data_IF_122596261847
#
_entry.id   IF_122596261847
#
_cell.length_a   1.000
_cell.length_b   1.000
_cell.length_c   1.000
_cell.angle_alpha   90.00
_cell.angle_beta   90.00
_cell.angle_gamma   90.00
#
_symmetry.space_group_name_H-M   'P 1'
#
loop_
_entity.id
_entity.type
_entity.pdbx_description
1 polymer ?
#
# COMPACT_ATOMS: atom_id res chain seq x y z
N UNK A 1 56.01 13.51 3.03
CA UNK A 1 54.53 13.64 3.45
C UNK A 1 54.82 12.18 4.50
N UNK A 2 54.79 12.29 5.70
CA UNK A 2 54.39 10.62 6.27
C UNK A 2 52.66 10.28 6.23
N UNK A 3 52.48 9.39 5.67
CA UNK A 3 50.93 8.55 6.29
C UNK A 3 50.87 8.01 7.16
N UNK A 4 50.04 9.17 7.77
CA UNK A 4 49.13 8.73 9.00
C UNK A 4 48.42 7.52 8.82
N UNK A 5 48.64 5.86 9.71
CA UNK A 5 48.12 4.39 9.01
C UNK A 5 47.00 4.68 10.62
N UNK A 6 46.35 5.12 10.06
CA UNK A 6 44.90 4.94 11.30
C UNK A 6 44.83 3.72 11.43
N UNK A 7 44.54 2.34 10.57
CA UNK A 7 44.49 1.47 10.71
C UNK A 7 45.00 0.57 12.10
N UNK A 8 46.53 0.88 12.51
CA UNK A 8 47.04 0.13 13.18
C UNK A 8 46.87 0.76 14.78
N UNK A 9 46.44 2.33 15.12
CA UNK A 9 46.41 3.00 15.99
C UNK A 9 45.04 2.27 16.59
N UNK A 10 43.90 2.30 16.06
CA UNK A 10 42.73 2.04 16.69
C UNK A 10 42.51 0.83 17.19
N UNK A 11 43.15 -0.25 16.69
CA UNK A 11 43.49 -1.71 17.67
C UNK A 11 44.11 -1.96 18.73
N UNK A 12 44.69 -0.73 18.59
CA UNK A 12 46.20 -0.79 19.90
C UNK A 12 45.18 -0.08 21.56
N UNK A 13 44.59 0.56 21.35
CA UNK A 13 43.48 1.13 22.29
C UNK A 13 43.12 -0.21 23.67
N UNK A 14 43.81 -0.53 24.57
CA UNK A 14 43.04 -1.53 25.43
C UNK A 14 41.89 -1.01 25.48
N UNK A 15 41.08 -1.97 24.94
CA UNK A 15 39.22 -2.05 24.92
C UNK A 15 38.70 -1.39 26.02
N UNK A 16 38.80 -1.73 27.32
CA UNK A 16 38.54 -1.60 28.53
C UNK A 16 38.74 -0.70 29.60
N UNK A 17 38.78 0.61 29.09
CA UNK A 17 38.47 1.58 30.17
C UNK A 17 37.23 1.35 30.90
N UNK A 18 37.19 1.70 32.56
CA UNK A 18 36.24 1.30 33.28
C UNK A 18 34.84 2.13 32.44
N UNK A 19 34.53 3.02 31.76
CA UNK A 19 33.95 3.57 31.24
C UNK A 19 33.23 3.06 30.50
N UNK A 20 34.05 2.16 29.32
CA UNK A 20 33.42 1.32 28.36
C UNK A 20 32.85 0.04 28.97
N UNK A 21 32.97 -0.90 29.83
CA UNK A 21 32.24 -1.62 30.53
C UNK A 21 31.08 -1.19 31.00
N UNK A 22 30.73 -0.09 31.75
CA UNK A 22 29.60 0.57 31.88
C UNK A 22 28.80 0.88 30.75
N UNK A 23 29.47 1.15 29.55
CA UNK A 23 28.50 1.58 28.32
C UNK A 23 27.94 0.40 27.46
N UNK A 24 28.65 -0.94 27.50
CA UNK A 24 28.57 -2.00 27.20
C UNK A 24 27.76 -2.84 27.98
N UNK A 25 27.67 -2.80 29.41
CA UNK A 25 26.14 -3.42 30.14
C UNK A 25 24.91 -2.85 30.01
N UNK A 26 25.46 -1.59 29.81
CA UNK A 26 23.54 -0.67 29.18
C UNK A 26 23.63 -1.02 27.76
N UNK A 27 24.17 -1.19 27.22
CA UNK A 27 23.97 -1.20 25.69
C UNK A 27 23.54 -2.99 25.54
N UNK A 28 23.66 -3.54 26.46
CA UNK A 28 23.36 -5.29 26.19
C UNK A 28 22.15 -5.37 27.15
N UNK A 29 22.07 -4.40 28.21
CA UNK A 29 20.39 -4.48 28.50
C UNK A 29 19.63 -4.01 27.98
N UNK A 30 19.89 -3.22 27.04
CA UNK A 30 18.87 -2.25 25.97
C UNK A 30 18.23 -3.07 25.15
N UNK A 31 19.72 -3.56 24.52
CA UNK A 31 19.39 -5.04 23.21
C UNK A 31 18.76 -6.14 23.85
N UNK A 32 18.72 -6.64 24.92
CA UNK A 32 17.71 -7.42 25.54
C UNK A 32 16.53 -7.27 25.36
N UNK A 33 16.23 -5.88 26.18
CA UNK A 33 14.87 -5.61 26.43
C UNK A 33 14.48 -5.43 24.68
N UNK A 34 14.83 -4.94 23.91
CA UNK A 34 14.70 -4.89 22.64
C UNK A 34 13.91 -6.43 22.17
N UNK A 35 15.21 -7.14 22.63
CA UNK A 35 14.49 -8.46 22.02
C UNK A 35 13.39 -9.20 22.21
N UNK A 36 13.31 -8.69 24.17
CA UNK A 36 12.27 -9.61 24.63
C UNK A 36 11.22 -8.77 24.06
N UNK A 37 11.30 -7.60 24.24
CA UNK A 37 9.60 -6.71 23.26
C UNK A 37 9.59 -7.41 21.92
N UNK A 38 10.89 -7.61 21.10
CA UNK A 38 9.88 -7.89 19.74
C UNK A 38 9.21 -9.53 19.59
N UNK A 39 10.30 -10.61 21.08
CA UNK A 39 9.87 -11.53 20.77
C UNK A 39 8.19 -11.63 21.16
N UNK A 40 7.80 -11.01 22.65
CA UNK A 40 6.18 -10.73 22.83
C UNK A 40 5.42 -10.09 21.76
N UNK A 41 5.87 -8.99 21.04
CA UNK A 41 4.91 -8.88 19.97
C UNK A 41 4.64 -10.16 18.86
N UNK A 42 5.76 -10.53 18.74
CA UNK A 42 5.90 -11.54 17.48
C UNK A 42 4.98 -13.32 18.23
N UNK A 43 4.85 -13.56 19.33
CA UNK A 43 4.17 -13.88 20.24
C UNK A 43 2.32 -14.07 20.45
N UNK A 44 2.56 -12.41 20.48
CA UNK A 44 0.97 -11.92 20.65
C UNK A 44 0.68 -11.72 19.25
N UNK A 45 1.43 -11.77 18.30
CA UNK A 45 0.68 -11.86 16.60
C UNK A 45 0.51 -13.04 16.31
N UNK A 46 1.21 -13.96 16.58
CA UNK A 46 1.20 -15.25 16.43
C UNK A 46 0.27 -16.31 17.08
N UNK A 47 -0.58 -15.67 17.89
CA UNK A 47 -1.02 -16.75 18.18
C UNK A 47 -2.74 -16.72 17.76
N UNK A 48 -3.13 -17.64 18.13
CA UNK A 48 -3.96 -18.42 16.28
C UNK A 48 -5.47 -18.17 16.53
N UNK A 49 -5.56 -17.38 17.58
CA UNK A 49 -6.78 -18.10 18.66
C UNK A 49 -7.92 -16.72 18.53
N UNK A 50 -7.86 -15.35 17.86
CA UNK A 50 -8.71 -14.71 17.58
C UNK A 50 -9.63 -14.89 16.48
N UNK A 51 -9.34 -15.94 15.38
CA UNK A 51 -9.53 -15.56 14.11
C UNK A 51 -10.55 -16.97 13.95
N UNK A 52 -10.77 -18.27 14.67
CA UNK A 52 -12.00 -19.17 14.38
C UNK A 52 -13.39 -18.38 14.52
N UNK A 53 -13.67 -17.71 15.68
CA UNK A 53 -14.66 -17.48 16.59
C UNK A 53 -14.74 -16.00 15.98
N UNK A 54 -14.43 -15.19 15.59
CA UNK A 54 -14.70 -14.18 15.11
C UNK A 54 -15.33 -14.27 13.19
N UNK A 55 -14.05 -15.17 12.87
CA UNK A 55 -14.39 -14.79 11.09
C UNK A 55 -15.53 -15.81 11.51
N UNK A 56 -16.21 -16.55 11.57
CA UNK A 56 -17.38 -17.60 12.13
C UNK A 56 -18.36 -16.50 12.27
N UNK A 57 -18.58 -15.51 13.46
CA UNK A 57 -19.41 -14.59 13.22
C UNK A 57 -19.47 -13.25 12.23
N UNK A 58 -18.54 -12.71 11.59
CA UNK A 58 -18.34 -12.04 10.75
C UNK A 58 -19.18 -12.67 9.56
N UNK A 59 -18.78 -13.66 9.18
CA UNK A 59 -18.61 -14.61 8.08
C UNK A 59 -20.87 -15.14 8.14
N UNK A 60 -20.91 -15.18 9.36
CA UNK A 60 -22.27 -15.25 9.51
C UNK A 60 -23.22 -14.19 9.42
N UNK A 61 -22.75 -13.24 10.08
CA UNK A 61 -23.35 -11.22 9.89
C UNK A 61 -23.10 -11.03 8.30
N UNK A 62 -22.32 -11.46 7.65
CA UNK A 62 -22.22 -10.72 6.19
C UNK A 62 -23.13 -11.37 5.38
N UNK A 63 -23.31 -12.87 5.49
CA UNK A 63 -24.04 -14.04 4.62
C UNK A 63 -25.28 -13.73 4.83
N UNK A 64 -25.44 -13.06 6.42
CA UNK A 64 -27.24 -13.07 6.40
C UNK A 64 -27.76 -11.69 5.99
N UNK A 65 -26.48 -10.47 6.08
CA UNK A 65 -27.17 -9.72 5.73
C UNK A 65 -26.80 -9.76 3.65
N UNK A 66 -26.08 -10.10 2.95
CA UNK A 66 -26.50 -10.47 1.27
C UNK A 66 -27.90 -11.44 1.29
N UNK A 67 -27.91 -12.05 2.06
CA UNK A 67 -29.19 -12.98 1.41
C UNK A 67 -30.64 -11.69 1.95
N UNK A 68 -30.32 -11.40 2.89
CA UNK A 68 -31.61 -10.33 2.76
C UNK A 68 -31.64 -9.39 1.83
N UNK A 69 -30.12 -8.56 1.37
CA UNK A 69 -30.53 -7.94 0.32
C UNK A 69 -30.66 -8.17 -1.09
N UNK A 70 -30.59 -9.92 -1.32
CA UNK A 70 -31.22 -10.29 -2.64
C UNK A 70 -32.59 -10.44 -2.63
N UNK A 71 -33.20 -10.97 -1.24
CA UNK A 71 -34.32 -11.74 -0.93
C UNK A 71 -35.70 -10.11 -1.22
N UNK A 72 -34.69 -9.01 -1.06
CA UNK A 72 -35.57 -8.01 -1.03
C UNK A 72 -35.80 -7.49 -2.41
N UNK A 73 -34.98 -8.09 -3.06
CA UNK A 73 -35.14 -7.84 -5.27
C UNK A 73 -36.93 -7.92 -5.42
N UNK A 74 -37.10 -7.21 -6.03
CA UNK A 74 -38.62 -7.59 -6.73
C UNK A 74 -38.90 -8.76 -7.19
N UNK A 75 -39.52 -9.53 -6.33
CA UNK A 75 -39.87 -10.97 -6.97
C UNK A 75 -40.47 -10.73 -8.73
N UNK A 76 -39.82 -11.57 -9.44
CA UNK A 76 -39.71 -11.35 -11.31
C UNK A 76 -41.38 -11.70 -11.05
N UNK A 77 -42.08 -10.77 -11.52
CA UNK A 77 -43.44 -10.89 -11.92
C UNK A 77 -42.89 -11.93 -13.38
N UNK A 78 -43.66 -12.92 -13.69
CA UNK A 78 -44.20 -13.36 -14.40
C UNK A 78 -43.96 -13.03 -15.73
N UNK A 79 -43.08 -12.80 -16.72
CA UNK A 79 -42.72 -11.97 -17.58
C UNK A 79 -44.04 -12.39 -18.76
N UNK A 80 -44.68 -11.62 -19.05
CA UNK A 80 -45.40 -11.12 -20.01
C UNK A 80 -44.33 -10.70 -21.10
N UNK A 81 -44.24 -11.55 -22.03
CA UNK A 81 -43.19 -11.30 -23.56
C UNK A 81 -43.86 -9.73 -24.40
N UNK A 82 -43.50 -8.40 -23.45
CA UNK A 82 -43.34 -7.78 -24.69
C UNK A 82 -41.74 -7.47 -24.65
N UNK A 83 -40.97 -7.23 -25.65
CA UNK A 83 -39.75 -7.21 -25.94
C UNK A 83 -39.24 -5.17 -25.45
N UNK A 84 -38.65 -5.77 -24.11
CA UNK A 84 -38.03 -4.49 -23.71
C UNK A 84 -36.75 -4.18 -24.84
N UNK A 85 -37.27 -3.29 -25.68
CA UNK A 85 -36.11 -2.37 -25.72
C UNK A 85 -34.86 -2.23 -25.15
N UNK A 86 -34.03 -2.34 -24.65
CA UNK A 86 -32.70 -2.21 -23.52
C UNK A 86 -32.21 -0.64 -24.25
N UNK A 87 -32.20 0.34 -23.56
CA UNK A 87 -31.40 1.64 -24.39
C UNK A 87 -29.97 0.94 -24.10
N UNK A 88 -29.32 1.53 -25.20
CA UNK A 88 -28.34 1.45 -25.81
C UNK A 88 -27.57 2.38 -24.70
N UNK A 89 -26.52 1.44 -23.90
CA UNK A 89 -25.61 2.24 -22.64
C UNK A 89 -24.69 3.49 -23.21
N UNK A 90 -25.00 4.75 -22.62
CA UNK A 90 -24.74 5.89 -23.11
C UNK A 90 -23.12 5.75 -23.52
N UNK A 91 -22.42 6.59 -24.51
CA UNK A 91 -21.25 6.13 -25.12
C UNK A 91 -20.30 6.62 -24.11
N UNK A 92 -18.83 6.36 -24.08
CA UNK A 92 -18.00 6.95 -23.19
C UNK A 92 -18.11 8.29 -23.54
N UNK A 93 -18.18 8.91 -24.91
CA UNK A 93 -18.24 10.54 -24.84
C UNK A 93 -18.87 11.33 -24.14
N UNK A 94 -20.28 10.81 -24.08
CA UNK A 94 -21.66 11.21 -23.38
C UNK A 94 -21.35 11.44 -21.71
N UNK A 95 -20.74 9.96 -21.41
CA UNK A 95 -20.22 10.13 -19.78
C UNK A 95 -19.11 11.27 -19.68
N UNK A 96 -18.05 11.28 -20.40
CA UNK A 96 -17.34 12.36 -20.40
C UNK A 96 -17.66 13.73 -20.54
N UNK A 97 -18.71 14.31 -21.59
CA UNK A 97 -19.44 15.82 -21.39
C UNK A 97 -19.98 15.89 -20.33
N UNK A 98 -21.02 14.68 -20.01
CA UNK A 98 -21.49 14.94 -18.24
C UNK A 98 -20.76 15.37 -17.42
N UNK A 99 -19.62 14.62 -17.38
CA UNK A 99 -18.62 15.14 -15.89
C UNK A 99 -17.82 16.05 -15.91
N UNK A 100 -17.38 16.71 -17.23
CA UNK A 100 -16.39 17.99 -17.60
C UNK A 100 -18.02 19.36 -17.17
N UNK A 101 -19.12 19.08 -17.38
CA UNK A 101 -19.92 19.75 -17.14
C UNK A 101 -20.29 20.37 -15.55
N UNK A 102 -20.36 18.95 -15.09
CA UNK A 102 -20.74 19.17 -13.90
C UNK A 102 -19.62 19.89 -12.70
N UNK A 103 -18.11 19.77 -13.39
CA UNK A 103 -17.42 20.54 -12.99
C UNK A 103 -17.30 21.68 -13.26
N UNK A 104 -17.10 22.82 -14.71
CA UNK A 104 -18.17 23.54 -14.73
C UNK A 104 -18.94 23.90 -13.90
N UNK A 105 -19.73 23.82 -13.61
CA UNK A 105 -21.21 24.12 -12.77
C UNK A 105 -20.46 24.11 -11.56
N UNK A 106 -19.69 23.38 -10.46
CA UNK A 106 -18.95 23.59 -9.62
C UNK A 106 -17.80 24.81 -9.22
N UNK A 107 -17.29 25.43 -10.24
CA UNK A 107 -16.47 26.15 -10.71
C UNK A 107 -17.35 27.52 -10.64
N UNK A 108 -18.05 27.34 -11.15
CA UNK A 108 -18.90 28.92 -11.65
C UNK A 108 -19.76 29.32 -10.28
N UNK A 109 -20.36 27.94 -9.24
CA UNK A 109 -20.56 28.38 -7.43
C UNK A 109 -19.56 28.66 -6.37
N UNK A 110 -18.65 28.51 -6.84
CA UNK A 110 -17.22 28.50 -6.03
C UNK A 110 -17.27 30.22 -6.33
N UNK A 111 -16.93 30.33 -7.84
CA UNK A 111 -16.54 32.43 -8.55
C UNK A 111 -17.81 33.00 -8.20
N UNK A 112 -19.03 32.62 -7.43
CA UNK A 112 -20.15 33.19 -7.04
C UNK A 112 -20.04 33.45 -5.08
N UNK A 113 -19.38 32.61 -4.94
CA UNK A 113 -18.67 32.80 -3.15
C UNK A 113 -17.48 33.79 -2.77
N UNK A 114 -17.63 34.88 -3.53
CA UNK A 114 -16.24 35.97 -3.43
C UNK A 114 -16.29 36.02 -1.92
N UNK A 115 -15.65 35.78 -0.97
CA UNK A 115 -15.07 36.93 0.17
C UNK A 115 -15.12 37.99 0.07
N UNK A 116 -16.31 39.20 0.82
CA UNK A 116 -15.89 40.48 0.49
C UNK A 116 -14.90 40.57 1.52
N UNK A 117 -13.73 41.48 1.65
CA UNK A 117 -12.91 42.21 2.57
C UNK A 117 -13.86 42.53 3.87
N UNK A 118 -14.99 42.95 3.74
CA UNK A 118 -15.77 43.73 5.05
C UNK A 118 -15.97 42.24 5.75
N UNK A 119 -16.11 41.40 5.63
CA UNK A 119 -16.48 40.59 6.63
C UNK A 119 -15.37 40.17 7.49
N UNK A 120 -13.79 40.54 7.10
CA UNK A 120 -12.67 40.70 7.75
C UNK A 120 -12.22 41.73 8.66
N UNK A 121 -13.53 42.52 8.27
CA UNK A 121 -13.17 44.53 8.56
C UNK A 121 -14.10 44.59 10.27
N UNK A 122 -14.33 43.78 10.58
CA UNK A 122 -15.14 43.21 11.92
C UNK A 122 -14.54 42.77 13.26
N UNK A 123 -13.58 42.74 12.92
CA UNK A 123 -12.85 42.86 14.65
C UNK A 123 -12.56 43.45 15.10
N UNK A 124 -14.02 44.39 16.01
CA UNK A 124 -13.15 45.54 16.87
C UNK A 124 -11.70 45.90 17.55
N UNK A 125 -11.47 46.84 17.27
CA UNK A 125 -10.15 47.03 18.12
C UNK A 125 -10.59 47.44 19.84
N UNK A 126 -11.62 47.36 20.21
CA UNK A 126 -12.04 47.29 21.64
C UNK A 126 -11.84 46.68 22.88
N UNK A 127 -11.61 45.44 22.38
CA UNK A 127 -11.02 44.73 23.44
C UNK A 127 -9.53 44.99 24.27
N UNK A 128 -8.50 45.55 23.58
CA UNK A 128 -7.42 45.90 23.95
C UNK A 128 -6.83 46.94 25.08
N UNK A 129 -8.44 47.64 25.28
CA UNK A 129 -8.17 48.32 26.53
C UNK A 129 -8.60 47.58 27.70
N UNK A 130 -9.08 46.89 27.52
CA UNK A 130 -9.89 45.90 28.71
C UNK A 130 -8.44 44.92 29.16
N UNK A 131 -7.64 44.73 28.08
CA UNK A 131 -6.42 43.32 29.07
C UNK A 131 -5.16 44.35 28.99
N UNK A 132 -5.25 45.30 28.65
CA UNK A 132 -4.34 46.66 29.08
C UNK A 132 -4.15 46.97 30.75
N UNK A 133 -5.18 47.26 31.36
CA UNK A 133 -5.71 47.80 32.46
C UNK A 133 -5.55 46.35 33.73
N UNK A 134 -6.10 44.74 33.25
CA UNK A 134 -5.65 44.05 33.39
C UNK A 134 -4.31 43.51 33.97
N UNK A 135 -3.34 43.79 32.74
CA UNK A 135 -2.00 43.26 32.92
C UNK A 135 -0.95 44.25 33.89
N UNK A 136 -1.50 45.45 33.63
CA UNK A 136 -0.65 46.85 34.60
C UNK A 136 -0.49 46.58 36.22
N UNK A 137 -1.64 45.81 36.70
CA UNK A 137 -0.88 45.43 38.35
C UNK A 137 -0.30 44.18 38.50
N UNK A 138 0.06 43.41 37.48
CA UNK A 138 0.75 42.31 37.88
C UNK A 138 2.85 42.25 37.04
N UNK A 139 2.78 43.36 36.78
CA UNK A 139 3.77 44.31 36.14
C UNK A 139 4.90 44.91 37.00
N UNK A 140 4.11 45.47 38.60
CA UNK A 140 4.31 46.22 39.21
C UNK A 140 4.55 45.59 40.99
N UNK A 141 4.10 44.08 40.97
CA UNK A 141 4.20 42.90 42.11
C UNK A 141 4.79 41.79 42.13
N UNK A 142 5.67 41.96 41.10
CA UNK A 142 7.09 40.90 40.59
C UNK A 142 8.41 41.39 40.73
N UNK A 143 8.73 40.37 41.37
CA UNK A 143 10.34 40.37 42.12
C UNK A 143 11.38 40.71 40.83
N UNK A 144 10.56 40.05 39.99
CA UNK A 144 11.23 40.03 38.29
C UNK A 144 10.73 41.20 37.55
N UNK A 145 11.15 42.30 37.99
CA UNK A 145 10.59 43.84 37.55
C UNK A 145 11.10 43.64 35.84
N UNK A 146 12.52 43.79 36.09
CA UNK A 146 13.15 43.34 34.64
C UNK A 146 13.32 42.63 33.88
N UNK A 147 13.34 42.20 34.00
CA UNK A 147 12.99 40.29 32.37
C UNK A 147 11.74 41.14 31.81
N UNK A 148 10.39 41.95 32.81
CA UNK A 148 9.35 41.73 31.98
C UNK A 148 9.55 43.47 31.42
N UNK A 149 10.03 44.27 31.93
CA UNK A 149 10.47 45.40 31.34
C UNK A 149 11.53 44.79 30.09
N UNK A 150 12.35 44.02 29.45
CA UNK A 150 12.80 43.81 28.45
C UNK A 150 11.87 43.11 27.14
N UNK A 151 10.79 42.55 28.11
CA UNK A 151 9.87 42.30 27.37
C UNK A 151 8.79 43.04 26.39
N UNK A 152 8.63 44.10 27.43
CA UNK A 152 7.45 45.22 26.77
C UNK A 152 9.01 46.69 26.04
N UNK A 153 10.08 46.38 26.52
CA UNK A 153 10.87 47.00 25.36
C UNK A 153 11.21 46.59 23.99
N UNK A 154 11.08 44.91 23.83
CA UNK A 154 11.18 44.03 22.72
C UNK A 154 9.88 44.51 21.94
N UNK A 155 8.79 44.36 22.72
CA UNK A 155 7.38 45.08 22.14
C UNK A 155 7.09 46.35 21.34
N UNK A 156 8.18 47.55 22.04
CA UNK A 156 7.51 49.18 21.50
C UNK A 156 8.04 49.26 20.22
N UNK A 157 9.17 48.62 19.99
CA UNK A 157 9.79 48.06 18.80
C UNK A 157 8.86 47.92 17.72
N UNK A 158 7.73 47.27 18.09
CA UNK A 158 6.74 47.46 16.96
C UNK A 158 5.72 48.12 16.66
N UNK A 159 5.47 49.33 17.45
CA UNK A 159 4.92 50.59 17.55
C UNK A 159 5.23 51.84 16.76
N UNK A 160 6.90 51.78 16.42
CA UNK A 160 7.29 53.11 16.10
C UNK A 160 6.98 51.85 14.13
N UNK A 161 6.26 52.97 12.95
CA UNK A 161 6.22 52.32 12.25
C UNK A 161 7.73 53.51 11.21
N UNK A 162 8.83 52.34 10.92
CA UNK A 162 9.49 52.33 10.59
C UNK A 162 10.10 53.32 9.27
N UNK A 163 10.91 54.01 8.79
CA UNK A 163 10.52 55.49 8.15
C UNK A 163 10.25 54.29 6.59
N UNK A 164 9.35 54.90 5.58
CA UNK A 164 9.17 54.03 4.50
C UNK A 164 9.91 54.28 3.68
N UNK A 165 10.91 53.22 3.65
CA UNK A 165 11.25 52.47 2.82
C UNK A 165 10.29 51.76 1.85
N UNK A 166 10.19 52.39 0.74
CA UNK A 166 9.13 51.34 -0.73
C UNK A 166 10.08 49.77 -0.97
N UNK A 167 10.42 49.29 -0.03
CA UNK A 167 10.47 47.78 -0.48
C UNK A 167 9.28 47.22 -0.87
N UNK A 168 8.44 46.98 -1.68
CA UNK A 168 7.32 45.80 -2.17
C UNK A 168 7.90 44.65 -1.42
N UNK A 169 6.92 44.76 -0.64
CA UNK A 169 7.59 43.04 -0.02
C UNK A 169 7.08 41.74 -0.49
N UNK A 170 6.75 41.80 -1.96
CA UNK A 170 5.85 40.99 -2.88
C UNK A 170 7.63 40.85 -3.92
N UNK A 171 8.40 41.53 -3.85
CA UNK A 171 9.40 40.60 -4.43
C UNK A 171 10.28 39.69 -4.09
N UNK A 172 10.18 39.35 -3.06
CA UNK A 172 10.95 37.88 -3.12
C UNK A 172 10.12 36.67 -3.60
N UNK A 173 8.64 36.95 -2.88
CA UNK A 173 7.37 35.89 -3.27
C UNK A 173 7.32 35.90 -5.16
N UNK A 174 7.13 36.71 -5.59
CA UNK A 174 7.27 36.62 -6.89
C UNK A 174 8.59 35.72 -7.42
N UNK A 175 9.75 36.30 -7.49
CA UNK A 175 10.79 35.35 -7.88
C UNK A 175 9.98 33.59 -7.78
N UNK A 176 9.55 33.14 -6.52
CA UNK A 176 9.52 31.75 -5.54
C UNK A 176 8.32 31.47 -6.59
N UNK A 177 7.41 32.11 -6.58
CA UNK A 177 6.08 31.85 -7.56
C UNK A 177 6.66 31.10 -9.13
N UNK A 178 7.74 32.16 -9.77
CA UNK A 178 8.17 32.28 -11.09
C UNK A 178 8.83 30.59 -11.28
N UNK A 179 9.63 30.07 -9.94
CA UNK A 179 10.29 29.13 -10.19
C UNK A 179 9.66 27.74 -9.88
N UNK A 180 8.38 28.04 -8.80
CA UNK A 180 7.61 26.70 -8.95
C UNK A 180 6.99 26.73 -10.23
N UNK A 181 5.96 27.81 -10.66
CA UNK A 181 5.90 27.33 -12.25
C UNK A 181 6.25 26.90 -13.10
N UNK A 182 7.92 26.95 -13.38
CA UNK A 182 8.93 26.51 -14.18
C UNK A 182 8.94 25.11 -13.97
N UNK A 183 9.22 24.64 -12.11
CA UNK A 183 9.18 23.14 -11.25
C UNK A 183 8.18 22.04 -12.40
N UNK A 184 6.67 22.92 -12.09
CA UNK A 184 5.50 22.35 -12.21
C UNK A 184 5.45 21.67 -13.72
N UNK A 185 5.92 22.84 -14.97
CA UNK A 185 5.85 22.88 -16.12
C UNK A 185 6.90 21.72 -16.42
N UNK A 186 7.92 21.53 -16.00
CA UNK A 186 9.29 20.84 -16.35
C UNK A 186 8.58 19.39 -15.70
N UNK A 187 7.61 18.95 -14.65
CA UNK A 187 7.33 17.82 -14.08
C UNK A 187 6.19 17.54 -15.16
N UNK A 188 5.36 18.41 -15.87
CA UNK A 188 3.90 18.04 -16.51
C UNK A 188 4.75 17.64 -18.18
N UNK A 189 5.88 18.11 -18.69
CA UNK A 189 6.36 17.79 -19.79
C UNK A 189 7.26 16.69 -19.87
N UNK A 190 7.91 16.56 -18.49
CA UNK A 190 8.57 15.02 -17.93
C UNK A 190 7.52 14.04 -18.00
N UNK A 191 6.14 14.36 -17.71
CA UNK A 191 5.06 13.26 -17.40
C UNK A 191 4.53 12.74 -18.76
N UNK A 192 4.52 14.09 -19.43
CA UNK A 192 4.07 13.45 -21.22
C UNK A 192 5.28 12.87 -21.69
N UNK A 193 6.53 12.62 -21.57
CA UNK A 193 7.43 12.26 -22.28
C UNK A 193 7.50 10.55 -21.49
N UNK A 194 7.15 10.72 -20.67
CA UNK A 194 7.39 9.06 -20.10
C UNK A 194 5.83 8.51 -20.05
N UNK A 195 4.83 8.94 -20.91
CA UNK A 195 3.43 8.32 -21.26
C UNK A 195 3.29 7.66 -22.46
N UNK A 196 4.05 7.44 -23.38
CA UNK A 196 4.95 7.34 -25.00
C UNK A 196 5.17 5.78 -24.71
N UNK A 197 5.68 5.62 -23.33
CA UNK A 197 6.57 4.24 -23.18
C UNK A 197 6.31 3.36 -22.35
N UNK A 198 4.89 4.00 -21.33
CA UNK A 198 4.35 3.02 -20.51
C UNK A 198 2.83 2.44 -20.86
N UNK A 199 2.63 2.70 -21.80
CA UNK A 199 1.41 2.09 -22.41
C UNK A 199 1.42 0.45 -23.60
N UNK A 200 2.58 0.12 -22.90
CA UNK A 200 2.78 -0.93 -23.40
C UNK A 200 2.59 -2.02 -21.79
N UNK A 201 1.94 -1.20 -20.96
CA UNK A 201 1.29 -1.91 -19.84
C UNK A 201 0.08 -2.69 -20.26
N UNK A 202 0.60 -4.10 -20.80
CA UNK A 202 -0.08 -5.63 -20.90
C UNK A 202 -1.56 -5.85 -20.25
N UNK A 203 -2.40 -5.37 -20.85
CA UNK A 203 -4.18 -5.26 -20.43
C UNK A 203 -5.09 -5.54 -21.36
N UNK A 204 -4.52 -5.42 -22.62
CA UNK A 204 -5.30 -5.34 -23.23
C UNK A 204 -5.41 -6.20 -24.53
N UNK A 205 -5.40 -7.40 -24.63
CA UNK A 205 -5.61 -8.39 -25.66
C UNK A 205 -5.86 -10.18 -24.95
N UNK A 206 -6.09 -9.93 -23.49
CA UNK A 206 -6.84 -11.15 -23.13
C UNK A 206 -7.69 -11.05 -21.92
N UNK A 207 -8.41 -9.92 -21.57
CA UNK A 207 -9.29 -10.26 -20.48
C UNK A 207 -10.57 -10.15 -20.98
N UNK A 208 -10.73 -10.44 -22.49
CA UNK A 208 -12.34 -10.55 -23.25
C UNK A 208 -12.53 -11.96 -23.36
N UNK A 209 -11.67 -12.65 -22.35
CA UNK A 209 -12.26 -13.91 -22.02
C UNK A 209 -12.62 -14.02 -20.65
N UNK A 210 -13.54 -13.93 -19.46
CA UNK A 210 -13.84 -14.34 -18.81
C UNK A 210 -13.86 -15.68 -18.08
N UNK A 211 -12.60 -16.64 -18.74
CA UNK A 211 -12.15 -18.10 -18.35
C UNK A 211 -10.82 -18.51 -19.00
N UNK A 212 -10.64 -18.95 -18.14
CA UNK A 212 -8.95 -19.59 -18.53
C UNK A 212 -9.18 -20.91 -19.37
N UNK A 213 -9.06 -20.83 -20.35
CA UNK A 213 -8.85 -21.53 -21.52
C UNK A 213 -7.91 -23.11 -21.29
N UNK A 214 -8.32 -23.82 -21.30
CA UNK A 214 -8.49 -25.42 -20.30
C UNK A 214 -6.60 -25.94 -21.44
N UNK A 215 -6.20 -25.05 -22.62
CA UNK A 215 -5.92 -26.07 -23.38
C UNK A 215 -4.55 -25.12 -23.25
N UNK A 216 -4.83 -23.88 -22.58
CA UNK A 216 -3.23 -23.05 -22.32
C UNK A 216 -3.21 -23.66 -21.08
N UNK A 217 -4.01 -24.05 -20.09
CA UNK A 217 -3.12 -24.61 -18.62
C UNK A 217 -2.86 -25.66 -19.19
N UNK A 218 -3.41 -27.01 -19.87
CA UNK A 218 -2.66 -28.26 -20.22
C UNK A 218 -1.28 -27.45 -20.81
N UNK A 219 -0.90 -26.65 -21.30
CA UNK A 219 -0.23 -26.28 -22.44
C UNK A 219 0.94 -26.20 -21.11
N UNK A 220 1.02 -25.48 -20.44
CA UNK A 220 1.73 -24.85 -18.92
C UNK A 220 2.44 -26.41 -18.32
N UNK A 221 1.28 -27.02 -18.26
CA UNK A 221 1.15 -28.33 -17.15
C UNK A 221 2.12 -29.24 -17.77
N UNK A 222 2.16 -28.94 -18.78
CA UNK A 222 3.06 -30.13 -20.20
C UNK A 222 4.56 -29.49 -20.11
N UNK A 223 4.29 -28.12 -20.00
CA UNK A 223 5.74 -27.23 -20.29
C UNK A 223 6.76 -27.72 -19.04
N UNK A 224 5.81 -27.73 -17.90
CA UNK A 224 6.68 -28.41 -16.42
C UNK A 224 6.45 -29.53 -16.10
N UNK A 225 6.44 -30.16 -16.84
CA UNK A 225 6.50 -32.17 -16.87
C UNK A 225 7.81 -32.20 -16.67
N UNK A 226 9.04 -31.73 -17.20
CA UNK A 226 10.64 -31.78 -16.91
C UNK A 226 10.89 -31.57 -15.72
N UNK A 227 10.14 -30.57 -15.25
CA UNK A 227 10.78 -30.71 -13.38
C UNK A 227 10.06 -32.12 -12.98
N UNK A 228 8.59 -32.27 -12.92
CA UNK A 228 8.39 -34.00 -12.29
C UNK A 228 8.91 -34.89 -12.92
N UNK A 229 9.43 -35.48 -14.26
CA UNK A 229 10.41 -36.01 -14.65
C UNK A 229 11.77 -36.00 -13.43
N UNK A 230 11.79 -34.85 -13.88
CA UNK A 230 13.15 -35.12 -12.82
C UNK A 230 13.62 -35.18 -11.15
N UNK A 231 12.04 -34.97 -10.79
CA UNK A 231 12.00 -36.05 -9.66
C UNK A 231 12.36 -37.64 -9.67
N UNK A 232 11.27 -38.10 -10.95
CA UNK A 232 11.50 -39.74 -10.68
C UNK A 232 13.27 -40.19 -11.72
N UNK A 233 13.31 -39.20 -12.52
CA UNK A 233 14.88 -39.81 -13.06
C UNK A 233 16.04 -39.74 -11.66
N UNK A 234 15.97 -38.67 -10.55
CA UNK A 234 16.61 -38.79 -9.70
C UNK A 234 16.61 -39.57 -8.71
N UNK A 235 15.78 -40.49 -8.61
CA UNK A 235 15.07 -41.96 -7.73
C UNK A 235 15.35 -43.06 -8.58
N UNK A 236 15.27 -43.55 -10.26
CA UNK A 236 15.36 -43.62 -10.98
C UNK A 236 17.04 -44.61 -10.55
N UNK A 237 18.05 -43.53 -10.82
CA UNK A 237 19.51 -44.29 -10.41
C UNK A 237 19.57 -45.07 -9.37
N UNK A 238 18.79 -44.80 -7.47
CA UNK A 238 18.51 -45.92 -6.71
C UNK A 238 18.07 -47.30 -6.85
N UNK A 239 16.89 -47.01 -7.96
CA UNK A 239 15.35 -47.84 -7.53
C UNK A 239 15.27 -47.79 -9.12
N UNK A 240 16.20 -49.20 -10.03
CA UNK A 240 16.02 -49.02 -11.39
C UNK A 240 14.25 -49.78 -12.23
N UNK A 241 13.74 -50.29 -11.14
CA UNK A 241 12.61 -50.73 -11.12
C UNK A 241 11.04 -49.77 -10.99
N UNK A 242 11.60 -48.11 -10.63
CA UNK A 242 10.88 -47.40 -10.80
C UNK A 242 9.59 -47.16 -11.42
N UNK A 243 8.86 -47.61 -11.79
CA UNK A 243 7.85 -47.42 -12.44
C UNK A 243 6.23 -46.81 -12.26
N UNK A 244 5.40 -46.53 -12.92
CA UNK A 244 4.23 -46.36 -12.29
C UNK A 244 3.35 -44.46 -12.53
N UNK A 245 2.28 -44.57 -11.80
CA UNK A 245 1.53 -43.21 -12.42
C UNK A 245 1.01 -42.37 -11.46
N UNK A 246 1.06 -41.20 -11.33
CA UNK A 246 0.49 -40.01 -10.23
C UNK A 246 -0.52 -39.20 -11.12
N UNK A 247 -1.80 -39.14 -9.96
CA UNK A 247 -2.48 -38.28 -10.77
C UNK A 247 -2.64 -36.86 -9.00
N UNK A 248 -2.31 -35.79 -10.09
CA UNK A 248 -1.92 -34.76 -8.94
C UNK A 248 -3.23 -33.57 -9.31
N UNK A 249 -3.73 -33.24 -7.95
CA UNK A 249 -5.16 -32.30 -7.96
C UNK A 249 -3.89 -31.01 -7.23
N UNK A 250 -4.56 -30.10 -7.81
CA UNK A 250 -4.19 -28.48 -7.38
C UNK A 250 -4.49 -27.72 -7.97
N UNK A 251 -5.15 -26.27 -7.09
CA UNK A 251 -5.44 -24.92 -7.23
C UNK A 251 -5.01 -24.00 -8.01
N UNK A 252 -5.48 -22.91 -8.94
CA UNK A 252 -4.10 -22.09 -9.82
C UNK A 252 -4.62 -20.75 -9.08
N UNK A 253 -4.48 -19.92 -8.53
CA UNK A 253 -4.86 -18.56 -7.98
C UNK A 253 -4.78 -17.70 -8.98
N UNK A 254 -5.55 -16.77 -9.58
CA UNK A 254 -6.03 -15.61 -10.20
C UNK A 254 -4.81 -15.08 -11.01
N UNK A 255 -3.52 -15.14 -10.13
CA UNK A 255 -1.80 -14.26 -10.56
C UNK A 255 -1.35 -15.43 -10.99
N UNK A 256 -1.81 -16.75 -11.53
CA UNK A 256 -0.89 -17.57 -12.30
C UNK A 256 0.02 -18.51 -11.56
N UNK A 257 -0.23 -18.69 -10.31
CA UNK A 257 0.58 -19.37 -9.15
C UNK A 257 -0.43 -20.42 -8.69
N UNK A 258 0.07 -21.53 -8.19
CA UNK A 258 -0.16 -22.92 -7.44
C UNK A 258 -0.40 -22.43 -6.04
N UNK A 259 -1.55 -22.60 -5.21
CA UNK A 259 -1.73 -22.24 -3.90
C UNK A 259 -1.04 -23.52 -3.20
N UNK A 260 -0.25 -23.27 -2.66
CA UNK A 260 0.72 -24.78 -2.21
C UNK A 260 0.11 -25.49 -0.89
N UNK A 261 -1.14 -25.15 -0.34
CA UNK A 261 -1.84 -25.94 0.29
C UNK A 261 -2.92 -26.46 -0.25
N UNK A 262 -3.35 -26.57 -1.78
CA UNK A 262 -4.11 -26.98 -2.30
C UNK A 262 -3.28 -28.22 -3.02
N UNK A 263 -2.47 -28.21 -2.94
CA UNK A 263 -1.49 -29.71 -3.72
C UNK A 263 -2.04 -31.10 -2.90
N UNK A 264 -2.79 -31.92 -4.02
CA UNK A 264 -3.46 -32.83 -3.06
C UNK A 264 -3.06 -34.31 -4.44
N UNK A 265 -2.52 -35.36 -3.75
CA UNK A 265 -2.35 -36.71 -4.72
C UNK A 265 -3.85 -37.35 -4.40
N UNK A 266 -4.42 -37.58 -5.18
CA UNK A 266 -5.45 -38.47 -5.50
C UNK A 266 -5.20 -39.87 -5.50
N UNK A 267 -4.01 -40.43 -6.78
CA UNK A 267 -3.81 -41.46 -6.54
C UNK A 267 -2.10 -41.36 -6.84
N UNK A 268 -1.63 -42.47 -6.25
CA UNK A 268 -0.37 -43.07 -6.55
C UNK A 268 -0.14 -44.34 -6.62
N UNK A 269 0.74 -45.09 -8.26
CA UNK A 269 0.79 -46.35 -8.06
C UNK A 269 2.94 -46.45 -7.78
N UNK A 270 3.35 -45.33 -7.42
CA UNK A 270 4.35 -45.04 -7.20
C UNK A 270 4.83 -45.62 -5.63
N UNK A 271 5.43 -46.58 -5.73
CA UNK A 271 5.37 -47.15 -3.72
C UNK A 271 6.40 -46.09 -3.35
N UNK A 272 7.68 -45.80 -3.60
CA UNK A 272 8.08 -44.77 -2.81
C UNK A 272 7.91 -43.41 -2.49
N UNK A 273 7.30 -42.64 -1.00
CA UNK A 273 6.48 -41.43 -0.70
C UNK A 273 7.55 -40.39 -1.08
N UNK A 274 9.18 -40.69 -1.30
CA UNK A 274 9.68 -39.60 -1.19
C UNK A 274 10.35 -39.05 -2.99
N UNK A 275 9.58 -39.79 -3.83
CA UNK A 275 8.99 -39.37 -4.95
C UNK A 275 7.89 -38.57 -5.33
N UNK A 276 6.82 -38.83 -4.58
CA UNK A 276 5.57 -38.39 -3.97
C UNK A 276 5.67 -36.80 -3.64
N UNK A 277 6.98 -36.81 -2.08
CA UNK A 277 6.98 -35.34 -1.89
C UNK A 277 7.89 -34.18 -2.68
N UNK A 278 8.70 -35.09 -3.50
CA UNK A 278 9.46 -34.16 -4.55
C UNK A 278 8.36 -33.72 -5.71
N UNK A 279 7.29 -34.34 -6.34
CA UNK A 279 6.45 -33.82 -6.81
C UNK A 279 5.45 -33.26 -6.71
N UNK A 280 4.98 -33.36 -4.79
CA UNK A 280 4.60 -32.32 -4.65
C UNK A 280 5.17 -30.83 -4.60
N UNK A 281 6.46 -30.87 -3.82
CA UNK A 281 7.21 -29.59 -3.59
C UNK A 281 7.40 -28.81 -5.27
N UNK A 282 7.32 -29.94 -6.06
CA UNK A 282 7.66 -29.32 -7.55
C UNK A 282 6.50 -28.32 -7.93
N UNK A 283 5.76 -28.85 -7.99
CA UNK A 283 4.11 -28.49 -8.32
C UNK A 283 4.12 -26.80 -7.42
N UNK A 284 4.32 -27.36 -6.10
CA UNK A 284 3.89 -26.09 -5.31
C UNK A 284 4.58 -24.96 -5.95
N UNK A 285 5.44 -24.82 -6.58
CA UNK A 285 6.61 -23.55 -7.05
C UNK A 285 6.41 -23.46 -8.37
N UNK A 286 5.20 -23.53 -8.82
CA UNK A 286 4.56 -22.84 -10.62
C UNK A 286 4.11 -21.80 -10.22
N UNK A 287 4.85 -21.09 -11.26
CA UNK A 287 4.05 -19.66 -10.91
C UNK A 287 3.74 -19.24 -12.32
N UNK A 288 4.05 -19.41 -13.64
CA UNK A 288 3.54 -19.62 -15.02
C UNK A 288 2.66 -19.58 -15.67
N UNK A 289 1.34 -19.86 -14.98
CA UNK A 289 -0.03 -19.66 -15.28
C UNK A 289 0.04 -18.56 -15.87
N UNK A 290 -1.19 -18.64 -17.00
CA UNK A 290 -1.96 -17.30 -17.02
C UNK A 290 -2.58 -16.54 -16.52
N UNK A 291 -2.07 -15.35 -16.02
CA UNK A 291 -3.09 -14.11 -14.96
C UNK A 291 -4.66 -14.32 -15.75
N UNK A 292 -5.43 -14.39 -14.65
CA UNK A 292 -7.03 -13.83 -14.81
C UNK A 292 -7.63 -12.55 -14.02
N UNK A 293 -8.58 -11.99 -14.47
CA UNK A 293 -9.39 -11.42 -13.10
C UNK A 293 -9.55 -12.13 -12.08
N UNK A 294 -9.81 -11.27 -10.78
CA UNK A 294 -10.16 -11.88 -9.38
C UNK A 294 -11.51 -12.68 -9.44
N UNK A 295 -12.25 -11.78 -10.30
CA UNK A 295 -13.60 -12.24 -10.26
C UNK A 295 -14.26 -13.72 -10.51
N UNK A 296 -12.74 -14.33 -11.38
CA UNK A 296 -12.70 -15.34 -11.87
C UNK A 296 -12.46 -17.00 -10.63
N UNK A 297 -12.09 -15.91 -9.66
CA UNK A 297 -11.31 -16.98 -8.44
C UNK A 297 -10.18 -18.01 -8.92
N UNK A 298 -10.34 -18.92 -7.89
CA UNK A 298 -9.21 -19.69 -8.22
C UNK A 298 -10.05 -21.19 -9.19
N UNK A 299 -8.95 -21.61 -9.87
CA UNK A 299 -9.71 -22.82 -10.71
C UNK A 299 -8.59 -24.17 -10.02
N UNK A 300 -9.20 -25.08 -10.29
CA UNK A 300 -8.54 -26.65 -9.41
C UNK A 300 -8.46 -27.39 -11.24
N UNK A 301 -7.27 -28.06 -10.77
CA UNK A 301 -7.05 -28.58 -12.39
C UNK A 301 -6.91 -30.45 -11.54
N UNK A 302 -6.75 -30.86 -12.55
CA UNK A 302 -6.43 -32.50 -12.20
C UNK A 302 -5.45 -33.12 -13.05
N UNK A 303 -4.06 -33.27 -13.28
CA UNK A 303 -3.15 -33.99 -13.77
C UNK A 303 -2.71 -34.84 -13.65
N UNK A 304 -2.56 -36.26 -14.44
CA UNK A 304 -1.92 -37.57 -14.26
C UNK A 304 -0.31 -37.73 -14.86
N UNK A 305 0.11 -37.97 -14.42
CA UNK A 305 2.12 -38.04 -14.67
C UNK A 305 2.26 -39.92 -14.70
N UNK A 306 2.79 -40.28 -15.72
CA UNK A 306 2.67 -41.69 -16.07
C UNK A 306 4.30 -41.91 -16.39
N UNK A 307 5.17 -42.55 -16.01
CA UNK A 307 6.47 -42.58 -15.77
C UNK A 307 7.05 -44.17 -16.08
#
# INVERSE_FOLDING_TARGET
MQSFDYQREFFRRPFWNPSDRLYFRILLVVAFAVLVQTLLAVHYFSSPVLDATLNKKIKHTYISKLVSFYQAGPRPRALERNPVVVPEPPSEEEITRREVQKIEDLMEKTKAARFTPEQIAGIEPVKRRKYQRKIQPLVSAGRNSHALGEAVDQMSVFANPAPEVSYSPLQPLKKQEELYRQKVKALAEAAESHQESLEESFTDFQILKGYRDTDQLIAVARANNRFVKHCVEKYLRYMPDLHGSVVVQFTIHPQGHVVPGSVRILEASIADPRVVDCIKKTVRRWKNFPKVAYEMGEYTMTQKYIF
#
